data_IF_062263008199
#
_entry.id   IF_062263008199
#
_cell.length_a   1.000
_cell.length_b   1.000
_cell.length_c   1.000
_cell.angle_alpha   90.00
_cell.angle_beta   90.00
_cell.angle_gamma   90.00
#
_symmetry.space_group_name_H-M   'P 1'
#
loop_
_entity.id
_entity.type
_entity.pdbx_description
1 polymer ?
#
# COMPACT_ATOMS: atom_id res chain seq x y z
N UNK A 1 48.30 -46.15 -31.40
CA UNK A 1 48.60 -44.81 -30.22
C UNK A 1 47.52 -43.29 -30.83
N UNK A 2 46.53 -43.11 -30.87
CA UNK A 2 45.42 -42.82 -29.65
C UNK A 2 46.61 -41.63 -28.71
N UNK A 3 45.72 -40.57 -29.54
CA UNK A 3 45.96 -39.21 -28.66
C UNK A 3 45.14 -38.02 -29.43
N UNK A 4 44.24 -37.77 -29.51
CA UNK A 4 43.24 -36.98 -28.74
C UNK A 4 43.81 -35.55 -28.75
N UNK A 5 43.19 -34.34 -29.13
CA UNK A 5 42.82 -33.12 -27.98
C UNK A 5 41.99 -32.18 -28.62
N UNK A 6 40.55 -31.81 -28.14
CA UNK A 6 39.81 -30.66 -28.08
C UNK A 6 40.00 -29.88 -29.29
N UNK A 7 39.11 -29.72 -29.78
CA UNK A 7 37.90 -29.12 -29.87
C UNK A 7 37.54 -28.05 -29.15
N UNK A 8 37.61 -26.50 -29.12
CA UNK A 8 37.78 -25.42 -28.22
C UNK A 8 36.53 -24.62 -28.86
N UNK A 9 35.56 -24.74 -28.91
CA UNK A 9 34.40 -23.95 -29.23
C UNK A 9 34.57 -22.53 -28.97
N UNK A 10 34.35 -21.53 -29.65
CA UNK A 10 34.67 -20.01 -29.71
C UNK A 10 33.01 -20.01 -29.40
N UNK A 11 33.13 -19.63 -27.90
CA UNK A 11 32.02 -19.23 -26.93
C UNK A 11 31.46 -18.11 -27.40
N UNK A 12 30.15 -17.73 -28.10
CA UNK A 12 29.85 -16.67 -28.87
C UNK A 12 29.39 -15.85 -27.61
N UNK A 13 30.24 -14.70 -27.11
CA UNK A 13 30.20 -13.11 -26.43
C UNK A 13 29.25 -12.86 -27.08
N UNK A 14 28.00 -13.20 -26.83
CA UNK A 14 26.75 -12.64 -26.64
C UNK A 14 26.87 -11.81 -25.50
N UNK A 15 26.39 -9.97 -25.80
CA UNK A 15 26.78 -9.84 -24.42
C UNK A 15 25.55 -9.79 -23.75
N UNK A 16 25.39 -10.12 -22.27
CA UNK A 16 24.04 -10.02 -21.65
C UNK A 16 23.12 -8.96 -22.19
N UNK A 17 21.88 -9.41 -22.98
CA UNK A 17 20.95 -8.46 -22.64
C UNK A 17 20.41 -8.39 -21.51
N UNK A 18 20.76 -6.77 -21.37
CA UNK A 18 20.75 -5.86 -20.77
C UNK A 18 19.02 -6.08 -20.40
N UNK A 19 18.44 -6.51 -19.90
CA UNK A 19 16.91 -6.31 -19.40
C UNK A 19 16.89 -4.69 -19.13
N UNK A 20 16.42 -3.79 -20.33
CA UNK A 20 15.96 -2.50 -19.86
C UNK A 20 14.52 -2.39 -19.13
N UNK A 21 15.27 -2.46 -18.19
CA UNK A 21 14.04 -1.96 -17.52
C UNK A 21 13.51 -0.44 -17.00
N UNK A 22 12.46 -0.29 -18.28
CA UNK A 22 12.12 0.31 -18.90
C UNK A 22 12.06 2.42 -18.12
N UNK A 23 13.31 2.60 -18.35
CA UNK A 23 13.44 4.22 -17.79
C UNK A 23 12.62 5.44 -18.73
N UNK A 24 11.29 4.61 -19.55
CA UNK A 24 10.53 6.03 -19.54
C UNK A 24 9.97 6.74 -18.39
N UNK A 25 10.34 8.03 -18.41
CA UNK A 25 9.53 8.67 -17.21
C UNK A 25 8.52 8.62 -17.51
N UNK A 26 8.13 8.61 -15.82
CA UNK A 26 6.65 8.24 -15.48
C UNK A 26 5.63 9.14 -15.92
N UNK A 27 6.18 10.68 -16.45
CA UNK A 27 5.74 11.64 -17.10
C UNK A 27 5.07 11.14 -19.02
N UNK A 28 6.07 10.90 -19.13
CA UNK A 28 5.61 10.57 -21.11
C UNK A 28 3.93 9.70 -20.51
N UNK A 29 3.71 9.25 -19.47
CA UNK A 29 2.19 8.16 -19.07
C UNK A 29 0.68 8.74 -18.54
N UNK A 30 1.44 10.13 -18.32
CA UNK A 30 0.51 11.03 -17.55
C UNK A 30 -0.31 10.03 -16.12
N UNK A 31 0.96 9.84 -15.34
CA UNK A 31 0.69 8.73 -14.41
C UNK A 31 0.08 9.57 -13.12
N UNK A 32 -1.24 9.28 -12.81
CA UNK A 32 -1.90 10.04 -11.63
C UNK A 32 -1.75 9.00 -10.58
N UNK A 33 -1.60 9.43 -9.71
CA UNK A 33 -1.60 9.61 -8.22
C UNK A 33 -2.97 8.68 -7.59
N UNK A 34 -2.22 7.38 -7.10
CA UNK A 34 -3.49 6.55 -7.21
C UNK A 34 -4.24 6.47 -4.96
N UNK A 35 -5.10 6.35 -4.90
CA UNK A 35 -5.40 6.23 -3.72
C UNK A 35 -5.29 4.64 -3.14
N UNK A 36 -4.52 4.47 -1.95
CA UNK A 36 -4.54 3.68 -0.82
C UNK A 36 -5.17 3.03 -1.03
N UNK A 37 -5.91 1.65 -1.19
CA UNK A 37 -6.72 0.92 -1.34
C UNK A 37 -6.92 0.36 0.35
N UNK A 38 -6.52 0.32 0.91
CA UNK A 38 -6.32 -0.60 2.50
C UNK A 38 -6.58 0.61 3.40
N UNK A 39 -6.77 2.00 3.05
CA UNK A 39 -7.06 3.36 3.75
C UNK A 39 -8.18 3.16 3.77
N UNK A 40 -8.73 3.34 2.11
CA UNK A 40 -10.01 3.46 1.52
C UNK A 40 -11.20 2.54 2.39
N UNK A 41 -10.46 1.64 2.46
CA UNK A 41 -11.48 0.73 3.22
C UNK A 41 -11.91 0.53 4.75
N UNK A 42 -10.97 1.49 5.43
CA UNK A 42 -11.21 1.83 6.73
C UNK A 42 -11.24 3.07 7.31
N UNK A 43 -11.07 3.97 6.78
CA UNK A 43 -11.44 5.54 6.54
C UNK A 43 -12.55 6.16 5.89
N UNK A 44 -12.91 6.96 6.30
CA UNK A 44 -14.39 7.34 5.51
C UNK A 44 -13.78 8.90 6.02
N UNK A 45 -13.94 10.10 4.79
CA UNK A 45 -14.02 11.39 4.87
C UNK A 45 -15.06 11.89 5.33
N UNK A 46 -15.20 13.27 6.57
CA UNK A 46 -16.06 13.78 7.03
C UNK A 46 -16.34 14.76 5.55
N UNK A 47 -17.51 15.81 5.22
CA UNK A 47 -17.92 16.82 4.66
C UNK A 47 -16.97 18.30 4.72
N UNK A 48 -16.57 18.18 5.74
CA UNK A 48 -15.53 18.74 6.20
C UNK A 48 -14.28 18.55 6.08
N UNK A 49 -14.02 17.70 5.51
CA UNK A 49 -12.81 17.86 4.78
C UNK A 49 -11.61 17.89 5.50
N UNK A 50 -11.52 17.74 7.10
CA UNK A 50 -10.62 18.25 7.98
C UNK A 50 -10.28 16.90 8.57
N UNK A 51 -11.02 16.00 9.18
CA UNK A 51 -11.15 14.92 9.64
C UNK A 51 -12.14 13.76 8.91
N UNK A 52 -11.37 12.40 9.64
CA UNK A 52 -11.59 11.19 9.17
C UNK A 52 -12.10 10.17 9.99
N UNK A 53 -13.43 9.31 9.74
CA UNK A 53 -14.17 8.68 10.55
C UNK A 53 -13.57 7.22 10.79
N UNK A 54 -13.47 6.32 11.57
CA UNK A 54 -13.14 4.99 11.59
C UNK A 54 -13.93 3.88 12.63
N UNK A 55 -13.71 3.04 12.78
CA UNK A 55 -14.33 2.22 13.82
C UNK A 55 -13.21 1.76 14.72
N UNK A 56 -13.52 1.43 15.89
CA UNK A 56 -12.50 1.31 16.76
C UNK A 56 -12.07 -0.24 16.88
N UNK A 57 -11.00 -0.30 17.42
CA UNK A 57 -10.37 -1.41 17.43
C UNK A 57 -10.92 -2.29 18.65
N UNK A 58 -10.73 -3.84 18.81
CA UNK A 58 -10.85 -4.76 19.76
C UNK A 58 -12.79 -4.70 20.13
N UNK A 59 -13.33 -4.93 19.20
CA UNK A 59 -14.64 -4.94 19.38
C UNK A 59 -15.30 -6.32 18.41
N UNK A 60 -14.19 -7.30 18.09
CA UNK A 60 -14.50 -8.10 17.23
C UNK A 60 -14.78 -9.54 17.73
N UNK A 61 -13.66 -10.23 18.63
CA UNK A 61 -13.91 -11.38 19.47
C UNK A 61 -12.99 -10.96 21.23
N UNK A 62 -13.80 -12.08 21.54
CA UNK A 62 -13.44 -12.07 23.26
C UNK A 62 -14.67 -11.17 23.71
N UNK A 63 -15.38 -11.00 23.70
CA UNK A 63 -16.28 -9.81 24.25
C UNK A 63 -16.93 -9.96 25.46
N UNK A 64 -17.13 -11.44 25.39
CA UNK A 64 -17.81 -12.09 27.55
C UNK A 64 -16.87 -11.06 28.48
N UNK A 65 -15.32 -11.38 28.08
CA UNK A 65 -14.79 -10.82 29.35
C UNK A 65 -14.23 -9.31 29.39
N UNK A 66 -14.83 -8.90 28.46
CA UNK A 66 -15.37 -6.73 29.11
C UNK A 66 -16.78 -6.32 29.09
N UNK A 67 -16.42 -6.05 29.83
CA UNK A 67 -17.48 -5.24 30.64
C UNK A 67 -18.23 -4.26 29.66
N UNK A 68 -19.78 -4.36 29.86
CA UNK A 68 -20.29 -3.87 28.96
C UNK A 68 -20.23 -1.99 28.54
N UNK A 69 -20.01 -1.75 29.95
CA UNK A 69 -19.23 -0.41 29.54
C UNK A 69 -18.22 -0.03 28.17
N UNK A 70 -17.61 -1.03 28.20
CA UNK A 70 -16.30 -1.29 27.77
C UNK A 70 -16.76 -1.12 26.20
N UNK A 71 -17.62 -2.53 26.07
CA UNK A 71 -18.41 -2.82 24.86
C UNK A 71 -18.87 -1.54 24.32
N UNK A 72 -19.67 -0.95 24.82
CA UNK A 72 -20.64 0.31 23.97
C UNK A 72 -19.39 1.82 23.76
N UNK A 73 -18.65 1.44 24.68
CA UNK A 73 -16.91 2.94 24.22
C UNK A 73 -16.63 2.03 23.61
N UNK A 74 -16.23 0.70 23.14
CA UNK A 74 -15.91 0.66 21.21
C UNK A 74 -16.61 0.13 20.16
N UNK A 75 -18.06 0.44 20.59
CA UNK A 75 -18.58 0.21 19.47
C UNK A 75 -19.23 1.47 18.87
N UNK A 76 -19.00 2.72 19.68
CA UNK A 76 -18.92 4.35 18.77
C UNK A 76 -17.37 4.09 18.07
N UNK A 77 -18.29 5.11 17.16
CA UNK A 77 -17.70 5.75 16.02
C UNK A 77 -16.15 6.23 16.91
N UNK A 78 -15.12 6.64 16.37
CA UNK A 78 -13.43 7.03 16.17
C UNK A 78 -13.41 7.68 15.43
N UNK A 79 -12.82 9.22 15.60
CA UNK A 79 -12.08 10.47 14.41
C UNK A 79 -10.46 10.28 14.54
N UNK A 80 -10.11 10.61 13.14
CA UNK A 80 -8.63 10.93 13.02
C UNK A 80 -8.01 11.49 14.06
N UNK A 81 -6.86 11.36 14.88
CA UNK A 81 -5.70 12.64 15.34
C UNK A 81 -5.42 13.63 14.55
N UNK A 82 -5.11 14.91 14.48
CA UNK A 82 -4.34 15.71 14.10
C UNK A 82 -3.21 15.30 12.89
N UNK A 83 -2.67 14.55 13.73
CA UNK A 83 -1.36 14.10 12.54
C UNK A 83 -1.66 13.16 11.97
N UNK A 84 -2.95 11.78 12.18
CA UNK A 84 -3.51 10.93 11.28
C UNK A 84 -3.79 11.87 9.92
N UNK A 85 -4.63 12.62 10.20
CA UNK A 85 -5.44 13.49 9.11
C UNK A 85 -4.45 14.09 8.13
N UNK A 86 -3.44 14.37 8.46
CA UNK A 86 -2.28 14.70 7.76
C UNK A 86 -1.68 14.07 6.27
N UNK A 87 -1.54 12.58 7.36
CA UNK A 87 -1.31 12.01 6.47
C UNK A 87 -1.98 10.98 5.89
N UNK A 88 -3.58 11.28 6.52
CA UNK A 88 -4.32 10.75 5.42
C UNK A 88 -4.38 11.59 4.25
N UNK A 89 -4.58 12.78 4.24
CA UNK A 89 -4.95 13.76 2.99
C UNK A 89 -4.07 13.87 1.78
N UNK A 90 -2.86 13.96 2.61
CA UNK A 90 -1.46 13.55 1.67
C UNK A 90 -0.58 12.48 0.81
N UNK A 91 -0.80 11.44 1.78
CA UNK A 91 -0.29 10.29 1.41
C UNK A 91 -1.50 9.27 0.72
N UNK A 92 -2.24 8.83 1.56
CA UNK A 92 -3.10 7.68 1.39
C UNK A 92 -4.49 8.04 0.49
N UNK A 93 -5.25 9.07 0.93
CA UNK A 93 -6.65 9.86 0.25
C UNK A 93 -6.34 10.98 -0.77
N UNK A 94 -5.67 11.27 -1.57
CA UNK A 94 -5.54 12.49 -2.27
C UNK A 94 -6.90 12.88 -2.79
N UNK A 95 -7.83 12.16 -2.77
CA UNK A 95 -8.96 12.33 -3.51
C UNK A 95 -10.21 12.10 -2.60
N UNK A 96 -9.89 11.43 -1.60
CA UNK A 96 -10.58 11.50 -0.34
C UNK A 96 -11.27 9.74 -0.74
N UNK A 97 -12.25 9.31 0.33
CA UNK A 97 -12.51 8.25 0.68
C UNK A 97 -14.46 7.59 0.78
N UNK A 98 -15.07 9.03 0.02
CA UNK A 98 -16.96 8.79 -0.23
C UNK A 98 -16.47 8.50 -1.86
#
# INVERSE_FOLDING_TARGET
MLGSLLSTARWCLLPPTRRLFSTSSILEAGYKMKTHSGAKKRWRSLANGTAFKRDKAFHSHLNASKSPARKNRLSKTAYSTPTQAVKLKKLLLPYGSN
#
